data_IF_338015830209
#
_entry.id   IF_338015830209
#
_cell.length_a   1.000
_cell.length_b   1.000
_cell.length_c   1.000
_cell.angle_alpha   90.00
_cell.angle_beta   90.00
_cell.angle_gamma   90.00
#
_symmetry.space_group_name_H-M   'P 1'
#
loop_
_entity.id
_entity.type
_entity.pdbx_description
1 polymer ?
#
# COMPACT_ATOMS: atom_id res chain seq x y z
N UNK A 1 8.61 -14.92 -4.78
CA UNK A 1 8.22 -14.38 -5.89
C UNK A 1 6.51 -13.47 -5.45
N UNK A 2 6.61 -12.35 -5.00
CA UNK A 2 5.54 -11.56 -4.56
C UNK A 2 5.41 -10.38 -5.33
N UNK A 3 3.76 -10.28 -6.34
CA UNK A 3 3.49 -8.58 -6.65
C UNK A 3 2.55 -8.33 -5.93
N UNK A 4 2.58 -7.21 -6.21
CA UNK A 4 1.34 -6.36 -5.86
C UNK A 4 0.84 -4.88 -6.59
N UNK A 5 -0.62 -4.81 -6.61
CA UNK A 5 -0.84 -3.19 -7.26
C UNK A 5 -2.27 -2.70 -6.36
N UNK A 6 -1.75 -1.17 -6.33
CA UNK A 6 -2.61 -0.24 -5.73
C UNK A 6 -2.94 0.18 -7.22
N UNK A 7 -4.56 0.96 -6.45
CA UNK A 7 -4.70 1.47 -7.56
C UNK A 7 -6.33 2.58 -6.67
N UNK A 8 -6.65 3.92 -7.36
CA UNK A 8 -7.27 5.05 -6.76
C UNK A 8 -8.37 4.99 -8.21
N UNK A 9 -9.27 4.59 -8.29
CA UNK A 9 -10.41 5.12 -8.83
C UNK A 9 -10.76 6.23 -9.52
N UNK A 10 -10.39 7.54 -10.03
CA UNK A 10 -10.69 8.78 -10.14
C UNK A 10 -12.28 8.76 -10.28
N UNK A 11 -12.98 7.92 -10.92
CA UNK A 11 -14.35 8.38 -11.01
C UNK A 11 -15.09 8.16 -9.55
N UNK A 12 -15.25 7.61 -8.48
CA UNK A 12 -15.45 6.79 -7.61
C UNK A 12 -15.03 7.46 -6.31
N UNK A 13 -13.58 8.29 -6.48
CA UNK A 13 -12.51 7.45 -5.65
C UNK A 13 -12.05 6.23 -5.02
N UNK A 14 -12.76 5.41 -5.04
CA UNK A 14 -12.32 4.26 -4.38
C UNK A 14 -10.81 3.33 -4.79
N UNK A 15 -10.81 3.33 -3.42
CA UNK A 15 -8.90 2.45 -3.40
C UNK A 15 -9.34 1.26 -3.46
N UNK A 16 -8.50 0.49 -4.60
CA UNK A 16 -8.15 -0.79 -4.40
C UNK A 16 -6.85 -1.47 -3.79
N UNK A 17 -7.13 -2.43 -3.96
CA UNK A 17 -5.29 -3.33 -3.36
C UNK A 17 -5.30 -4.90 -3.60
N UNK A 18 -4.90 -5.52 -4.55
CA UNK A 18 -4.51 -6.41 -4.49
C UNK A 18 -2.66 -6.99 -4.59
N UNK A 19 -2.72 -8.36 -3.89
CA UNK A 19 -1.19 -8.88 -4.06
C UNK A 19 -1.70 -10.30 -4.17
N UNK A 20 -0.31 -10.80 -4.72
CA UNK A 20 -0.53 -12.20 -4.60
C UNK A 20 1.32 -13.08 -4.34
N UNK A 21 1.27 -13.79 -3.82
CA UNK A 21 2.80 -14.70 -3.61
C UNK A 21 2.93 -16.37 -3.28
N UNK A 22 4.25 -16.68 -3.48
CA UNK A 22 4.00 -18.25 -3.08
C UNK A 22 4.02 -18.95 -2.17
N UNK A 23 3.60 -17.99 -0.85
CA UNK A 23 3.57 -17.91 0.29
C UNK A 23 1.96 -17.61 1.09
N UNK A 24 2.06 -18.03 2.87
CA UNK A 24 0.39 -17.84 3.03
C UNK A 24 0.20 -16.26 3.21
N UNK A 25 -0.73 -16.01 3.14
CA UNK A 25 -1.62 -15.21 4.13
C UNK A 25 -1.13 -13.82 3.32
N UNK A 26 -0.74 -13.44 2.14
CA UNK A 26 -0.57 -12.29 1.44
C UNK A 26 -1.43 -11.25 1.73
N UNK A 27 -2.09 -11.11 1.83
CA UNK A 27 -3.35 -10.09 2.63
C UNK A 27 -2.89 -9.77 3.82
N UNK A 28 -2.91 -10.37 4.74
CA UNK A 28 -2.76 -9.76 6.02
C UNK A 28 -1.26 -9.06 6.20
N UNK A 29 0.09 -9.92 5.52
CA UNK A 29 1.04 -9.43 5.35
C UNK A 29 1.38 -7.95 4.66
N UNK A 30 0.84 -7.71 3.76
CA UNK A 30 1.28 -7.18 2.67
C UNK A 30 0.43 -5.87 2.64
N UNK A 31 -0.76 -5.88 2.24
CA UNK A 31 -1.65 -4.56 1.78
C UNK A 31 -2.25 -4.28 3.39
N UNK A 32 -2.54 -2.76 3.34
CA UNK A 32 -3.41 -1.98 4.30
C UNK A 32 -3.70 -0.80 3.44
N UNK A 33 -4.92 -0.32 4.12
CA UNK A 33 -5.87 0.84 3.55
C UNK A 33 -6.29 1.39 4.69
N UNK A 34 -6.70 3.06 4.63
CA UNK A 34 -7.57 3.70 5.04
C UNK A 34 -7.84 4.69 4.39
N UNK A 35 -9.12 4.78 4.62
CA UNK A 35 -10.32 5.87 3.55
C UNK A 35 -9.51 7.60 4.13
N UNK A 36 -9.30 7.87 5.20
CA UNK A 36 -8.50 8.96 5.29
C UNK A 36 -7.23 9.53 5.19
N UNK A 37 -6.11 8.13 4.57
CA UNK A 37 -5.01 8.12 3.77
C UNK A 37 -4.69 7.70 2.54
N UNK A 38 -4.87 6.82 2.30
CA UNK A 38 -4.36 6.01 0.84
C UNK A 38 -4.29 4.38 1.06
N UNK A 39 -2.96 4.20 0.66
CA UNK A 39 -3.08 2.43 0.81
C UNK A 39 -1.40 2.38 0.60
N UNK A 40 -1.31 1.52 1.28
CA UNK A 40 0.51 0.66 1.08
C UNK A 40 0.41 -1.00 0.89
N UNK A 41 1.32 -1.09 0.48
CA UNK A 41 1.98 -2.66 0.46
C UNK A 41 3.44 -2.93 0.82
N UNK A 42 3.56 -3.19 1.82
CA UNK A 42 4.81 -3.85 2.35
C UNK A 42 5.11 -4.81 2.34
N UNK A 43 6.33 -4.87 1.22
CA UNK A 43 6.94 -6.19 0.79
C UNK A 43 8.17 -6.34 1.03
N UNK A 44 9.03 -7.83 0.73
CA UNK A 44 10.06 -8.19 0.51
C UNK A 44 10.52 -9.24 0.93
N UNK A 45 11.98 -9.60 1.13
CA UNK A 45 12.20 -10.74 1.36
C UNK A 45 11.55 -11.11 3.34
N UNK A 46 12.23 -9.56 3.96
CA UNK A 46 11.49 -9.69 4.93
C UNK A 46 10.13 -8.48 5.10
N UNK A 47 9.12 -8.77 5.22
CA UNK A 47 8.13 -7.96 5.13
C UNK A 47 8.25 -7.00 6.51
N UNK A 48 8.00 -5.60 6.66
CA UNK A 48 7.95 -5.05 8.13
C UNK A 48 6.09 -4.73 8.04
N UNK A 49 5.52 -5.14 9.25
CA UNK A 49 4.27 -4.72 9.12
C UNK A 49 4.64 -3.13 9.80
N UNK A 50 5.21 -2.61 10.24
CA UNK A 50 5.13 -0.92 10.75
C UNK A 50 5.40 0.17 9.87
N UNK A 51 6.18 -0.74 8.97
CA UNK A 51 5.97 0.42 7.58
C UNK A 51 5.01 0.16 6.61
N UNK A 52 4.28 -0.79 6.75
CA UNK A 52 2.89 -0.65 6.39
C UNK A 52 2.10 0.58 6.63
N UNK A 53 1.58 0.45 8.05
CA UNK A 53 1.44 1.49 8.81
C UNK A 53 2.12 2.59 9.25
N UNK A 54 3.09 3.17 9.62
CA UNK A 54 3.97 4.03 9.55
C UNK A 54 3.58 5.14 8.41
N UNK A 55 3.98 4.34 7.34
CA UNK A 55 3.35 5.06 5.98
C UNK A 55 2.24 6.02 6.04
N UNK A 56 1.11 5.18 5.96
CA UNK A 56 -0.04 5.46 5.97
C UNK A 56 -0.37 6.76 7.91
N UNK A 57 0.07 6.71 8.58
CA UNK A 57 0.32 7.50 9.23
C UNK A 57 0.60 8.98 8.82
N UNK A 58 1.61 8.98 8.50
CA UNK A 58 2.56 10.32 7.69
C UNK A 58 1.58 10.72 6.34
N UNK A 59 1.04 9.52 5.73
CA UNK A 59 -0.03 10.26 4.79
C UNK A 59 -0.97 10.88 5.29
N UNK A 60 -1.39 10.33 6.28
CA UNK A 60 -2.73 11.01 6.81
C UNK A 60 -2.40 12.68 7.08
N UNK A 61 -0.84 12.05 8.19
CA UNK A 61 -0.22 13.79 8.40
C UNK A 61 0.53 14.90 7.13
N UNK A 62 -0.34 14.60 5.60
CA UNK A 62 0.01 15.34 4.97
C UNK A 62 0.73 15.29 3.86
N UNK A 63 1.89 14.18 4.29
CA UNK A 63 3.26 13.80 3.59
C UNK A 63 2.45 13.29 2.42
N UNK A 64 2.90 13.84 0.88
CA UNK A 64 2.37 13.31 -0.17
C UNK A 64 3.90 12.01 -0.40
N UNK A 65 2.61 11.15 -0.96
CA UNK A 65 4.07 10.17 -1.57
C UNK A 65 4.70 10.57 -3.06
N UNK A 66 5.89 9.96 -2.99
CA UNK A 66 6.51 10.76 -3.82
C UNK A 66 5.89 10.25 -5.47
N UNK A 67 6.29 10.84 -6.88
CA UNK A 67 5.49 10.80 -7.54
C UNK A 67 6.26 9.64 -8.13
N UNK A 68 5.78 8.67 -9.15
CA UNK A 68 6.91 7.57 -9.51
C UNK A 68 7.97 7.74 -10.59
N UNK A 69 7.14 9.30 -11.40
CA UNK A 69 8.92 9.90 -12.74
C UNK A 69 8.69 11.52 -11.94
N UNK A 70 9.92 11.64 -12.41
CA UNK A 70 9.52 13.76 -12.13
C UNK A 70 9.14 14.30 -12.66
N UNK A 71 8.41 15.13 -13.07
CA UNK A 71 8.12 15.93 -13.48
C UNK A 71 8.69 16.38 -14.30
#
# INVERSE_FOLDING_TARGET
>A
MTFSLLARDPGTGTLCAAAATGSLCVGGWVLRGRLDAGLSASRGAAPSTFWGEDVLDRMAGGKAPRPPWPR
#
